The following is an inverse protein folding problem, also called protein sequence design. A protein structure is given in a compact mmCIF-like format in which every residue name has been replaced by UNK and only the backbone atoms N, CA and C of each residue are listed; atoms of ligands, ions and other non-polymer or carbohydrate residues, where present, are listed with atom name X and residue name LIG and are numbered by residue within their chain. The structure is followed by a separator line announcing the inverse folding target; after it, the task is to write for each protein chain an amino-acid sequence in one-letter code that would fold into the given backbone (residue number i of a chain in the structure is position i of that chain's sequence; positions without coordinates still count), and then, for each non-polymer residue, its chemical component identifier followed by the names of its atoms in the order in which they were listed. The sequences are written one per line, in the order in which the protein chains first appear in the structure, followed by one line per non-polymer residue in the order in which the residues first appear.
data_IF_813805392240
#
_entry.id   IF_813805392240
#
_cell.length_a   1.000
_cell.length_b   1.000
_cell.length_c   1.000
_cell.angle_alpha   90.00
_cell.angle_beta   90.00
_cell.angle_gamma   90.00
#
_symmetry.space_group_name_H-M   'P 1'
#
loop_
_entity.id
_entity.type
_entity.pdbx_description
1 polymer ?
#
# COMPACT_ATOMS: atom_id res chain seq x y z
N UNK A 1 -10.14 -7.92 3.29
CA UNK A 1 -10.61 -7.69 1.62
C UNK A 1 -9.71 -7.40 1.34
N UNK A 2 -8.80 -7.84 -0.14
CA UNK A 2 -7.75 -7.31 -0.49
C UNK A 2 -8.08 -6.36 -1.83
N UNK A 3 -6.79 -5.46 -2.07
CA UNK A 3 -7.47 -5.03 -3.55
C UNK A 3 -7.58 -6.01 -4.98
N UNK A 4 -8.60 -5.76 -5.72
CA UNK A 4 -8.41 -5.95 -6.99
C UNK A 4 -7.05 -6.97 -7.74
N UNK A 5 -6.23 -5.75 -8.00
CA UNK A 5 -5.12 -5.96 -8.54
C UNK A 5 -4.13 -6.95 -7.52
N UNK A 6 -4.19 -6.24 -6.41
CA UNK A 6 -3.58 -7.42 -5.44
C UNK A 6 -3.54 -9.30 -5.81
N UNK A 7 -4.82 -9.82 -6.01
CA UNK A 7 -5.27 -10.55 -6.20
C UNK A 7 -4.42 -11.95 -6.91
N UNK A 8 -3.80 -11.34 -8.02
CA UNK A 8 -2.48 -12.16 -8.81
C UNK A 8 -1.39 -11.92 -7.64
N UNK A 9 -1.14 -11.26 -7.66
CA UNK A 9 0.68 -10.83 -6.53
C UNK A 9 0.18 -11.96 -5.38
N UNK A 10 -0.86 -11.95 -4.82
CA UNK A 10 -0.93 -12.24 -3.42
C UNK A 10 -0.93 -14.22 -3.67
N UNK A 11 -1.79 -14.38 -5.04
CA UNK A 11 -1.71 -16.20 -5.55
C UNK A 11 -0.45 -16.63 -5.75
N UNK A 12 0.16 -15.51 -6.52
CA UNK A 12 1.79 -16.16 -7.05
C UNK A 12 2.84 -16.30 -5.64
N UNK A 13 2.61 -15.18 -4.97
CA UNK A 13 3.41 -15.16 -3.38
C UNK A 13 3.34 -16.30 -2.78
N UNK A 14 1.79 -16.55 -2.48
CA UNK A 14 1.41 -18.10 -1.79
C UNK A 14 2.01 -19.16 -2.54
N UNK A 15 2.06 -19.48 -4.24
CA UNK A 15 2.84 -20.41 -4.50
C UNK A 15 3.85 -20.89 -4.55
N UNK A 16 4.69 -19.66 -4.48
CA UNK A 16 6.48 -19.23 -4.39
C UNK A 16 6.67 -19.71 -2.76
N UNK A 17 6.08 -18.95 -1.68
CA UNK A 17 6.79 -19.59 -0.49
C UNK A 17 5.67 -20.64 -0.06
N UNK A 18 4.81 -21.95 -0.69
CA UNK A 18 4.95 -23.13 -0.48
C UNK A 18 5.83 -23.98 -1.09
N UNK A 19 6.41 -23.89 -2.31
CA UNK A 19 7.36 -24.55 -3.15
C UNK A 19 8.63 -24.08 -1.92
N UNK A 20 8.86 -22.51 -1.87
CA UNK A 20 9.71 -22.32 -0.84
C UNK A 20 9.78 -23.41 0.62
N UNK A 21 8.84 -23.29 1.65
CA UNK A 21 8.56 -24.31 2.49
C UNK A 21 8.94 -25.72 2.16
N UNK A 22 8.56 -26.34 1.06
CA UNK A 22 8.78 -27.77 0.79
C UNK A 22 9.91 -28.04 0.51
N UNK A 23 10.35 -26.88 -0.45
CA UNK A 23 12.26 -27.24 -0.83
C UNK A 23 12.87 -26.69 0.82
N UNK A 24 12.90 -26.05 1.47
CA UNK A 24 13.39 -25.84 2.87
C UNK A 24 13.54 -27.62 3.89
N UNK A 25 11.96 -27.93 3.83
CA UNK A 25 11.86 -29.21 4.36
C UNK A 25 12.22 -30.21 3.78
N UNK A 26 13.01 -30.36 2.49
CA UNK A 26 13.49 -31.23 2.02
C UNK A 26 15.08 -31.39 1.88
N UNK A 27 15.37 -30.03 1.47
CA UNK A 27 16.97 -29.79 1.62
C UNK A 27 17.54 -29.60 3.14
N UNK A 28 16.87 -28.72 3.92
CA UNK A 28 17.52 -28.35 5.39
C UNK A 28 17.58 -28.85 6.28
N UNK A 29 18.60 -30.18 6.22
CA UNK A 29 18.25 -30.76 7.65
C UNK A 29 19.06 -30.34 8.97
N UNK A 30 19.64 -29.45 9.16
CA UNK A 30 19.43 -28.27 9.87
C UNK A 30 18.18 -27.64 10.87
N UNK A 31 17.85 -28.52 12.14
CA UNK A 31 16.17 -28.00 12.76
C UNK A 31 16.24 -26.65 12.87
N UNK A 32 16.94 -25.97 13.67
CA UNK A 32 16.79 -24.53 14.22
C UNK A 32 16.80 -23.51 12.58
N UNK A 33 17.39 -24.22 11.54
CA UNK A 33 17.66 -22.98 10.47
C UNK A 33 16.59 -23.28 9.67
N UNK A 34 16.46 -24.44 9.46
CA UNK A 34 14.61 -24.76 8.58
C UNK A 34 13.51 -23.80 9.22
N UNK A 35 13.50 -24.11 10.97
CA UNK A 35 12.37 -23.59 11.27
C UNK A 35 12.85 -21.64 10.96
N UNK A 36 13.81 -21.11 10.97
CA UNK A 36 14.45 -19.91 10.52
C UNK A 36 13.39 -19.09 9.71
N UNK A 37 14.09 -19.71 8.31
CA UNK A 37 13.60 -19.52 7.14
C UNK A 37 12.46 -19.92 6.70
N UNK A 38 11.39 -20.78 7.21
CA UNK A 38 10.01 -20.78 7.38
C UNK A 38 9.07 -19.56 8.09
N UNK A 39 9.91 -19.20 9.05
CA UNK A 39 9.13 -18.43 9.79
C UNK A 39 9.56 -16.62 8.98
N UNK A 40 10.56 -17.06 8.58
CA UNK A 40 11.01 -15.78 7.13
C UNK A 40 10.54 -15.24 6.08
N UNK A 41 10.00 -16.74 5.32
CA UNK A 41 8.99 -16.82 4.40
C UNK A 41 7.36 -16.79 4.90
N UNK A 42 7.37 -16.57 5.97
CA UNK A 42 5.66 -16.93 6.77
C UNK A 42 5.65 -15.16 6.62
N UNK A 43 7.06 -14.51 7.75
CA UNK A 43 7.10 -12.82 7.63
C UNK A 43 6.62 -12.38 6.48
N UNK A 44 7.58 -12.88 5.33
CA UNK A 44 6.93 -12.34 4.03
C UNK A 44 5.77 -12.04 3.27
N UNK A 45 5.29 -13.42 3.98
CA UNK A 45 4.42 -13.81 3.31
C UNK A 45 2.75 -12.71 3.69
N UNK A 46 3.02 -12.41 5.23
CA UNK A 46 2.37 -11.46 5.94
C UNK A 46 2.58 -10.63 5.70
N UNK A 47 3.52 -9.77 5.08
CA UNK A 47 4.05 -8.02 4.72
C UNK A 47 2.69 -7.88 3.04
N UNK A 48 3.04 -9.15 2.02
CA UNK A 48 2.37 -8.94 1.25
C UNK A 48 1.07 -8.51 1.49
N UNK A 49 0.39 -9.70 2.76
CA UNK A 49 -0.86 -9.69 2.42
C UNK A 49 -1.18 -8.17 3.06
N UNK A 50 -0.48 -7.77 3.95
CA UNK A 50 -0.54 -6.37 4.80
C UNK A 50 -0.74 -5.48 3.46
N UNK A 51 0.47 -5.08 2.49
CA UNK A 51 0.16 -4.03 1.50
C UNK A 51 -1.15 -4.05 1.29
N UNK A 52 -1.45 -5.34 0.45
CA UNK A 52 -2.79 -5.33 -0.14
C UNK A 52 -4.27 -5.60 -0.03
N UNK A 53 -3.76 -5.21 1.45
CA UNK A 53 -5.42 -5.23 2.43
C UNK A 53 -6.13 -4.03 1.71
N UNK A 54 -7.36 -4.09 1.86
CA UNK A 54 -8.07 -3.07 1.52
C UNK A 54 -9.36 -2.81 2.57
N UNK A 55 -9.24 -2.54 3.65
CA UNK A 55 -10.05 -2.07 5.03
C UNK A 55 -11.31 -1.46 4.43
N UNK A 56 -12.64 -0.98 4.92
CA UNK A 56 -13.41 -0.11 4.50
C UNK A 56 -13.15 0.75 5.82
N UNK A 57 -13.39 2.15 4.75
CA UNK A 57 -12.76 3.26 6.04
C UNK A 57 -14.40 3.98 6.52
N UNK A 58 -14.70 3.79 7.26
CA UNK A 58 -15.58 5.15 7.88
C UNK A 58 -15.16 6.31 8.32
N UNK A 59 -15.50 7.39 7.54
CA UNK A 59 -15.64 8.19 7.47
C UNK A 59 -16.60 9.57 7.25
N UNK A 60 -16.89 10.76 7.55
CA UNK A 60 -17.60 11.30 7.93
C UNK A 60 -17.60 12.36 6.40
N UNK A 61 -18.63 12.23 5.84
CA UNK A 61 -18.70 12.96 4.39
C UNK A 61 -19.50 14.45 4.80
N UNK A 62 -18.03 15.53 4.54
CA UNK A 62 -19.06 16.85 4.65
C UNK A 62 -17.99 17.62 3.47
N UNK A 63 -18.52 18.41 2.74
CA UNK A 63 -18.19 19.37 1.73
C UNK A 63 -17.34 20.73 2.02
N UNK A 64 -17.33 20.51 3.43
CA UNK A 64 -16.59 21.75 3.77
C UNK A 64 -15.54 21.53 4.82
N UNK A 65 -14.77 19.97 4.35
CA UNK A 65 -13.74 19.16 5.09
C UNK A 65 -12.59 18.32 3.35
N UNK A 66 -11.46 18.20 3.86
CA UNK A 66 -10.77 17.63 3.08
C UNK A 66 -10.38 16.80 3.72
N UNK A 67 -10.64 14.88 3.76
CA UNK A 67 -10.35 14.40 4.34
C UNK A 67 -9.04 13.40 3.58
N UNK A 68 -8.16 12.77 4.29
CA UNK A 68 -6.99 12.16 4.08
C UNK A 68 -6.73 11.12 2.75
N UNK A 69 -6.65 11.67 1.98
CA UNK A 69 -6.71 10.22 0.81
C UNK A 69 -5.96 8.84 0.86
N UNK A 70 -5.23 9.33 1.69
CA UNK A 70 -4.16 7.93 2.55
C UNK A 70 -4.17 7.70 3.58
N UNK A 71 -3.43 6.68 4.00
CA UNK A 71 -3.01 6.52 5.45
C UNK A 71 -1.45 6.23 5.67
N UNK A 72 -1.00 7.42 6.47
CA UNK A 72 0.52 7.94 6.51
C UNK A 72 1.11 9.10 7.14
N UNK A 73 1.99 9.32 6.54
CA UNK A 73 2.54 10.27 8.03
C UNK A 73 2.39 11.74 6.64
N UNK A 74 2.24 12.87 7.11
CA UNK A 74 2.27 14.15 6.39
C UNK A 74 3.61 14.13 6.62
N UNK A 75 4.32 14.86 5.35
CA UNK A 75 5.72 15.04 5.95
C UNK A 75 6.60 16.44 4.88
N UNK A 76 5.52 17.17 4.59
CA UNK A 76 5.22 18.29 3.84
C UNK A 76 3.81 19.06 4.07
N UNK A 77 4.24 20.12 4.30
CA UNK A 77 2.97 21.27 4.46
C UNK A 77 3.59 22.50 3.85
N UNK A 78 3.63 22.79 2.37
CA UNK A 78 3.81 23.94 2.21
C UNK A 78 3.84 24.70 0.72
N UNK A 79 4.03 26.14 0.40
CA UNK A 79 3.40 27.08 -0.89
C UNK A 79 3.79 26.05 -1.81
N UNK A 80 4.02 25.92 -3.36
CA UNK A 80 4.40 25.07 -4.28
C UNK A 80 3.77 26.16 -5.50
N UNK A 81 4.84 26.56 -6.95
CA UNK A 81 4.07 26.69 -8.18
C UNK A 81 4.10 25.60 -8.76
N UNK A 82 2.71 25.30 -9.05
CA UNK A 82 1.54 24.20 -9.25
C UNK A 82 2.06 24.07 -11.30
N UNK A 83 2.49 23.34 -11.91
CA UNK A 83 2.38 23.86 -13.49
C UNK A 83 1.49 23.24 -14.18
N UNK A 84 1.15 21.96 -13.62
CA UNK A 84 0.76 21.07 -14.49
C UNK A 84 -0.73 21.40 -14.92
N UNK A 85 -1.47 21.90 -13.78
CA UNK A 85 -3.08 22.55 -14.16
C UNK A 85 -3.55 24.14 -14.07
N UNK A 86 -2.71 24.45 -12.60
CA UNK A 86 -3.31 25.65 -12.22
C UNK A 86 -2.52 26.95 -12.66
N UNK A 87 -0.84 26.43 -13.05
CA UNK A 87 -0.08 27.72 -13.22
C UNK A 87 0.29 28.37 -12.28
N UNK A 88 0.07 28.49 -10.81
CA UNK A 88 0.15 29.19 -10.36
C UNK A 88 0.37 28.45 -8.86
N UNK A 89 0.60 29.33 -7.51
CA UNK A 89 1.01 28.82 -5.98
C UNK A 89 -0.34 28.13 -5.47
N UNK A 90 -0.20 27.59 -5.09
CA UNK A 90 -0.85 26.05 -4.30
C UNK A 90 0.02 25.45 -3.04
N UNK A 91 -0.90 25.69 -1.91
CA UNK A 91 -0.58 24.79 -0.81
C UNK A 91 -0.98 23.34 -1.19
N UNK A 92 0.51 22.04 -1.18
CA UNK A 92 0.68 21.24 -1.18
C UNK A 92 0.74 20.82 0.24
N UNK A 93 0.13 18.94 0.32
CA UNK A 93 0.48 18.43 1.44
C UNK A 93 0.68 17.06 0.49
N UNK A 94 1.96 16.83 1.39
CA UNK A 94 2.30 15.40 1.12
C UNK A 94 2.78 14.60 2.19
N UNK A 95 2.03 13.10 1.46
CA UNK A 95 1.64 12.54 2.42
C UNK A 95 2.44 10.56 2.14
N UNK A 96 3.56 10.67 3.57
CA UNK A 96 4.56 9.57 2.86
C UNK A 96 3.49 8.24 3.18
N UNK A 97 3.52 7.01 2.70
CA UNK A 97 2.77 5.95 3.04
C UNK A 97 4.39 4.89 2.89
N UNK A 98 4.47 4.47 4.34
CA UNK A 98 5.41 3.47 4.76
C UNK A 98 4.65 1.80 4.08
N UNK A 99 5.48 0.61 4.19
CA UNK A 99 5.14 -0.51 3.55
C UNK A 99 4.32 -1.21 4.28
N UNK A 100 3.78 -0.35 5.69
CA UNK A 100 2.81 -1.48 6.80
C UNK A 100 1.35 -0.69 6.15
N UNK A 101 1.51 1.03 5.51
CA UNK A 101 -0.13 1.46 5.59
C UNK A 101 -0.46 1.13 4.56
N UNK A 102 -2.06 1.09 4.79
CA UNK A 102 -2.83 0.25 3.84
C UNK A 102 -2.68 1.04 2.39
N UNK A 103 -1.93 0.74 1.15
CA UNK A 103 -1.93 1.24 -0.16
C UNK A 103 -2.61 1.65 -1.10
N UNK A 104 -3.60 2.25 -0.99
CA UNK A 104 -4.92 2.56 -1.34
C UNK A 104 -5.17 3.78 -1.66
N UNK A 105 -4.90 4.79 -2.49
CA UNK A 105 -5.63 5.81 -2.86
C UNK A 105 -6.78 6.29 -3.14
N UNK A 106 -7.82 6.46 -2.37
CA UNK A 106 -9.48 7.53 -2.18
C UNK A 106 -8.91 8.69 -2.51
N UNK A 107 -10.48 9.28 -2.95
CA UNK A 107 -10.67 10.32 -3.33
C UNK A 107 -10.97 11.43 -1.91
N UNK A 108 -9.89 12.64 -1.69
CA UNK A 108 -10.03 13.79 -0.51
C UNK A 108 -11.51 14.28 -0.55
N UNK A 109 -12.00 14.42 -1.82
CA UNK A 109 -13.25 15.04 -1.86
C UNK A 109 -13.85 14.70 -2.63
N UNK A 110 -15.49 15.18 -3.01
CA UNK A 110 -16.32 15.19 -3.84
C UNK A 110 -16.19 16.40 -4.65
N UNK A 111 -16.44 15.33 -6.62
CA UNK A 111 -15.98 16.47 -7.41
C UNK A 111 -16.22 15.89 -9.00
N UNK A 112 -15.34 16.73 -9.31
CA UNK A 112 -15.62 15.99 -11.22
C UNK A 112 -13.93 16.07 -11.55
N UNK A 113 -13.40 15.11 -11.79
CA UNK A 113 -12.01 14.79 -12.36
C UNK A 113 -11.98 15.89 -13.77
N UNK A 114 -11.51 17.39 -13.63
CA UNK A 114 -11.32 17.89 -14.73
C UNK A 114 -10.09 17.95 -15.69
N UNK A 115 -9.16 17.22 -14.99
CA UNK A 115 -7.78 16.46 -15.30
C UNK A 115 -7.03 15.75 -14.63
N UNK A 116 -6.48 15.10 -15.84
CA UNK A 116 -5.52 13.55 -15.53
C UNK A 116 -4.59 13.07 -16.14
N UNK A 117 -2.74 13.21 -15.43
CA UNK A 117 -2.20 13.22 -16.67
C UNK A 117 -1.00 11.86 -15.67
N UNK A 118 -1.07 11.15 -16.76
CA UNK A 118 0.27 10.16 -16.44
C UNK A 118 1.50 10.19 -16.98
N UNK A 119 2.29 9.97 -15.96
CA UNK A 119 3.62 10.66 -15.82
C UNK A 119 4.94 8.86 -15.88
#
# INVERSE_FOLDING_TARGET
MFHKEGHKIILVTLIVIVALFLLTDSFVTIPWLSTLLMIVFLVFLILILQFFRNPKRFTHRNDDTVVSPVDGKVVVIEEVFEKEYFNDKRLQVSIFMSPINVHVTRYPIGGKVLFSKYH
#
